data_IF_936907724742
#
_entry.id   IF_936907724742
#
_cell.length_a   1.000
_cell.length_b   1.000
_cell.length_c   1.000
_cell.angle_alpha   90.00
_cell.angle_beta   90.00
_cell.angle_gamma   90.00
#
_symmetry.space_group_name_H-M   'P 1'
#
loop_
_entity.id
_entity.type
_entity.pdbx_description
1 polymer ?
#
# COMPACT_ATOMS: atom_id res chain seq x y z
N UNK A 1 -47.05 -30.01 22.38
CA UNK A 1 -46.56 -29.19 21.73
C UNK A 1 -46.42 -27.92 22.37
N UNK A 2 -45.46 -27.57 23.25
CA UNK A 2 -45.52 -26.16 23.93
C UNK A 2 -44.72 -24.64 23.32
N UNK A 3 -46.14 -24.27 23.58
CA UNK A 3 -45.55 -22.90 23.08
C UNK A 3 -44.76 -22.07 23.47
N UNK A 4 -43.24 -22.02 23.88
CA UNK A 4 -42.49 -21.34 24.29
C UNK A 4 -42.76 -19.89 23.72
N UNK A 5 -42.06 -18.82 24.35
CA UNK A 5 -42.71 -17.48 24.56
C UNK A 5 -40.93 -17.21 24.41
N UNK A 6 -40.43 -16.24 23.31
CA UNK A 6 -39.17 -15.59 23.60
C UNK A 6 -39.39 -14.50 24.38
N UNK A 7 -38.18 -14.19 25.35
CA UNK A 7 -38.36 -12.88 25.98
C UNK A 7 -37.27 -12.05 25.99
N UNK A 8 -37.04 -10.69 25.15
CA UNK A 8 -35.80 -10.51 25.45
C UNK A 8 -35.90 -9.07 26.10
N UNK A 9 -34.80 -9.03 26.81
CA UNK A 9 -34.86 -7.38 27.35
C UNK A 9 -33.35 -6.36 26.85
N UNK A 10 -33.90 -5.60 26.23
CA UNK A 10 -32.29 -4.75 26.22
C UNK A 10 -32.31 -4.01 27.43
N UNK A 11 -30.96 -3.66 27.61
CA UNK A 11 -29.99 -3.18 28.34
C UNK A 11 -30.22 -1.69 28.08
N UNK A 12 -30.97 -1.00 28.77
CA UNK A 12 -31.14 -0.03 29.04
C UNK A 12 -29.75 0.87 28.61
N UNK A 13 -29.53 0.61 29.75
CA UNK A 13 -27.93 1.75 29.62
C UNK A 13 -27.33 1.76 28.38
N UNK A 14 -27.26 0.42 28.09
CA UNK A 14 -26.18 0.67 26.67
C UNK A 14 -26.84 0.94 25.53
N UNK A 15 -28.22 0.64 25.02
CA UNK A 15 -29.17 1.36 24.26
C UNK A 15 -29.11 3.01 24.47
N UNK A 16 -29.30 3.46 25.67
CA UNK A 16 -28.95 4.96 25.93
C UNK A 16 -27.41 5.49 25.40
N UNK A 17 -26.76 4.89 25.71
CA UNK A 17 -25.00 4.90 25.36
C UNK A 17 -25.08 5.05 23.69
N UNK A 18 -25.11 3.58 23.35
CA UNK A 18 -25.27 3.61 21.77
C UNK A 18 -26.11 4.77 21.39
N UNK A 19 -27.37 5.04 21.32
CA UNK A 19 -28.14 6.21 21.10
C UNK A 19 -27.22 7.83 20.80
N UNK A 20 -26.52 7.59 21.91
CA UNK A 20 -26.08 8.59 22.06
C UNK A 20 -24.88 9.24 21.41
N UNK A 21 -23.97 8.15 20.86
CA UNK A 21 -22.77 7.97 20.08
C UNK A 21 -23.58 7.55 18.38
N UNK A 22 -24.93 7.64 18.15
CA UNK A 22 -25.47 7.68 16.81
C UNK A 22 -24.61 8.85 16.18
N UNK A 23 -24.16 8.43 15.00
CA UNK A 23 -23.17 9.22 14.50
C UNK A 23 -22.15 10.36 14.69
N UNK A 24 -21.59 10.04 16.03
CA UNK A 24 -20.65 10.53 16.79
C UNK A 24 -19.36 9.65 16.85
N UNK A 25 -17.99 9.54 16.75
CA UNK A 25 -17.09 8.51 16.83
C UNK A 25 -16.18 8.58 18.23
N UNK A 26 -16.13 7.58 18.38
CA UNK A 26 -15.62 7.36 19.72
C UNK A 26 -14.14 6.85 19.70
N UNK A 27 -13.42 7.79 20.22
CA UNK A 27 -11.46 7.21 20.37
C UNK A 27 -11.63 6.42 21.66
N UNK A 28 -11.00 5.19 21.75
CA UNK A 28 -10.76 4.78 23.12
C UNK A 28 -9.45 4.38 23.39
N UNK A 29 -8.35 4.99 23.91
CA UNK A 29 -7.13 4.76 24.44
C UNK A 29 -6.86 4.15 25.84
N UNK A 30 -5.51 3.49 25.77
CA UNK A 30 -5.42 2.70 27.08
C UNK A 30 -4.06 4.28 27.47
N UNK A 31 -3.97 5.47 26.84
CA UNK A 31 -3.09 6.17 27.58
C UNK A 31 -3.87 6.91 28.15
N UNK A 32 -3.13 7.56 29.34
CA UNK A 32 -3.82 8.80 30.26
C UNK A 32 -3.61 10.00 30.05
N UNK A 33 -4.51 10.73 30.75
CA UNK A 33 -4.60 12.46 29.78
C UNK A 33 -3.09 13.16 30.22
N UNK A 34 -2.26 12.53 31.25
CA UNK A 34 -0.65 13.04 31.30
C UNK A 34 -0.11 12.59 30.24
N UNK A 35 -0.46 11.80 29.69
CA UNK A 35 0.60 11.01 28.65
C UNK A 35 0.32 11.10 26.86
N UNK A 36 -1.02 11.82 26.80
CA UNK A 36 -1.64 12.08 25.62
C UNK A 36 -3.20 13.01 25.67
N UNK A 37 -2.64 14.13 25.26
CA UNK A 37 -3.95 14.66 24.44
C UNK A 37 -4.68 14.01 23.76
N UNK A 38 -6.04 14.67 23.59
CA UNK A 38 -7.20 14.00 23.07
C UNK A 38 -6.55 14.08 21.36
N UNK A 39 -6.14 15.35 20.89
CA UNK A 39 -5.32 16.02 19.66
C UNK A 39 -4.66 14.89 18.85
N UNK A 40 -3.77 14.54 19.92
CA UNK A 40 -2.58 13.57 19.84
C UNK A 40 -3.31 12.40 19.26
N UNK A 41 -3.98 11.87 20.40
CA UNK A 41 -4.76 10.01 20.03
C UNK A 41 -5.25 10.27 18.66
N UNK A 42 -6.06 11.31 18.25
CA UNK A 42 -6.67 11.75 17.13
C UNK A 42 -5.91 11.69 15.58
N UNK A 43 -4.68 12.66 16.42
CA UNK A 43 -3.70 12.15 14.83
C UNK A 43 -2.84 10.78 14.74
N UNK A 44 -2.72 10.45 15.92
CA UNK A 44 -1.75 8.83 15.83
C UNK A 44 -3.04 7.67 15.28
N UNK A 45 -4.42 8.14 15.71
CA UNK A 45 -5.17 7.13 14.86
C UNK A 45 -5.53 7.21 13.71
N UNK A 46 -5.67 8.43 13.29
CA UNK A 46 -5.49 8.99 11.47
C UNK A 46 -4.44 8.40 10.75
N UNK A 47 -2.85 8.35 11.84
CA UNK A 47 -1.65 7.91 11.27
C UNK A 47 -1.65 6.73 10.63
N UNK A 48 -2.36 5.54 11.76
CA UNK A 48 -2.64 4.07 11.50
C UNK A 48 -3.32 4.11 10.84
N UNK A 49 -4.69 4.90 10.29
CA UNK A 49 -5.59 4.27 9.37
C UNK A 49 -4.74 4.69 7.85
N UNK A 50 -3.94 5.61 7.75
CA UNK A 50 -3.06 5.95 6.10
C UNK A 50 -2.03 4.96 6.50
N UNK A 51 -1.95 4.09 7.54
CA UNK A 51 -0.50 2.81 7.87
C UNK A 51 -1.54 1.78 7.06
N UNK A 52 -3.19 1.42 7.74
CA UNK A 52 -4.12 0.38 7.17
C UNK A 52 -4.21 0.63 5.62
N UNK A 53 -4.76 1.97 4.86
CA UNK A 53 -4.59 1.60 4.04
C UNK A 53 -3.72 1.57 2.93
N UNK A 54 -2.05 2.57 3.06
CA UNK A 54 -0.95 1.77 2.57
C UNK A 54 -0.95 0.77 2.24
N UNK A 55 -0.75 -0.78 3.72
CA UNK A 55 -1.05 -1.74 3.93
C UNK A 55 -2.03 -2.97 2.88
N UNK A 56 -2.96 -2.31 2.29
CA UNK A 56 -4.20 -2.43 1.64
C UNK A 56 -4.10 -2.48 0.21
N UNK A 57 -3.38 -1.44 -0.19
CA UNK A 57 -2.73 -0.57 -1.72
C UNK A 57 -1.71 -1.71 -1.74
N UNK A 58 -1.00 -1.89 -1.20
CA UNK A 58 0.21 -2.29 -1.12
C UNK A 58 0.11 -4.40 -1.68
N UNK A 59 -1.22 -4.74 -0.77
CA UNK A 59 -1.25 -6.19 -0.52
C UNK A 59 -2.22 -6.38 -1.88
N UNK A 60 -2.97 -5.59 -2.02
CA UNK A 60 -3.86 -5.36 -3.60
C UNK A 60 -2.47 -5.57 -4.47
N UNK A 61 -1.96 -4.77 -4.73
CA UNK A 61 -0.55 -4.26 -5.93
C UNK A 61 0.33 -5.37 -5.74
N UNK A 62 0.93 -6.30 -4.47
CA UNK A 62 1.90 -7.22 -4.63
C UNK A 62 0.64 -8.84 -4.66
N UNK A 63 -0.30 -8.76 -4.87
CA UNK A 63 -0.81 -9.69 -5.10
C UNK A 63 -1.21 -10.84 -3.58
N UNK A 64 -0.48 -9.79 -2.63
CA UNK A 64 -0.26 -10.45 -0.74
C UNK A 64 -1.68 -10.89 -0.56
N UNK A 65 -2.43 -12.08 -1.55
CA UNK A 65 -3.71 -12.23 -0.99
C UNK A 65 -3.82 -12.10 0.84
N UNK A 66 -4.95 -11.91 1.06
CA UNK A 66 -5.49 -11.82 2.84
C UNK A 66 -5.04 -13.01 3.54
N UNK A 67 -3.72 -13.40 3.88
CA UNK A 67 -2.95 -14.71 4.38
C UNK A 67 -3.06 -14.62 5.95
N UNK A 68 -4.20 -15.54 6.53
CA UNK A 68 -4.73 -15.20 7.70
C UNK A 68 -3.29 -16.06 8.56
N UNK A 69 -2.16 -15.58 9.01
CA UNK A 69 -1.62 -15.71 9.69
C UNK A 69 -1.70 -16.03 11.09
N UNK A 70 -1.58 -17.55 11.73
CA UNK A 70 -2.01 -17.77 13.42
C UNK A 70 -0.84 -17.99 14.32
N UNK A 71 0.23 -18.38 13.10
CA UNK A 71 1.25 -18.29 14.27
C UNK A 71 2.55 -17.00 14.57
N UNK A 72 3.02 -16.67 15.55
CA UNK A 72 3.55 -15.71 15.72
C UNK A 72 4.55 -15.25 14.80
N UNK A 73 5.37 -16.12 14.52
CA UNK A 73 6.53 -16.09 13.46
C UNK A 73 6.13 -15.49 11.88
N UNK A 74 4.80 -15.72 11.81
CA UNK A 74 4.58 -15.49 10.34
C UNK A 74 3.87 -13.91 10.31
N UNK A 75 3.35 -13.46 11.53
CA UNK A 75 2.33 -12.67 11.51
C UNK A 75 3.71 -11.27 11.88
N UNK A 76 4.69 -11.68 12.50
CA UNK A 76 6.28 -10.53 12.14
C UNK A 76 6.48 -10.61 11.23
N UNK A 77 6.87 -11.77 10.45
CA UNK A 77 7.40 -11.80 8.42
C UNK A 77 6.42 -10.71 7.81
N UNK A 78 5.01 -10.96 7.98
CA UNK A 78 3.98 -10.20 7.51
C UNK A 78 4.31 -8.70 7.30
N UNK A 79 4.38 -8.30 8.58
CA UNK A 79 4.18 -6.96 9.20
C UNK A 79 5.99 -6.70 8.68
N UNK A 80 6.87 -7.53 9.00
CA UNK A 80 8.01 -7.00 8.23
C UNK A 80 8.10 -6.56 7.09
N UNK A 81 7.58 -7.39 6.40
CA UNK A 81 7.35 -7.08 4.51
C UNK A 81 6.80 -6.10 4.04
N UNK A 82 5.37 -5.71 4.81
CA UNK A 82 4.45 -5.00 5.00
C UNK A 82 5.52 -3.25 5.31
N UNK A 83 5.85 -3.66 6.16
CA UNK A 83 6.82 -1.96 6.98
C UNK A 83 7.88 -1.59 5.73
N UNK A 84 8.73 -2.57 5.16
CA UNK A 84 9.79 -2.39 3.85
C UNK A 84 8.89 -1.85 2.70
N UNK A 85 8.09 -2.75 2.14
CA UNK A 85 7.50 -1.78 0.82
C UNK A 85 6.49 -0.73 1.16
N UNK A 86 5.77 -0.38 2.41
CA UNK A 86 5.79 1.00 2.26
C UNK A 86 6.59 2.24 2.46
N UNK A 87 7.63 1.92 3.40
CA UNK A 87 8.76 2.49 3.17
C UNK A 87 9.98 2.44 1.51
N UNK A 88 9.75 1.67 0.51
CA UNK A 88 9.89 2.08 -0.54
C UNK A 88 8.81 2.38 -1.27
N UNK A 89 7.37 2.47 -1.11
CA UNK A 89 6.82 3.20 -1.75
C UNK A 89 6.72 4.37 -1.75
N UNK A 90 7.11 4.88 -0.29
CA UNK A 90 7.40 6.34 0.31
C UNK A 90 8.48 6.67 -0.69
N UNK A 91 9.66 6.34 -0.71
CA UNK A 91 11.26 6.47 -1.44
C UNK A 91 10.76 6.59 -2.97
N UNK A 92 9.76 5.79 -3.63
CA UNK A 92 9.33 5.97 -5.02
C UNK A 92 8.65 7.52 -4.88
N UNK A 93 7.55 7.51 -4.40
CA UNK A 93 6.76 9.05 -4.11
C UNK A 93 7.56 9.76 -3.89
N UNK A 94 8.42 10.25 -2.56
CA UNK A 94 9.90 10.97 -2.82
C UNK A 94 10.46 11.17 -3.83
N UNK A 95 11.23 10.33 -4.80
CA UNK A 95 12.18 10.73 -6.23
C UNK A 95 10.79 10.87 -7.42
N UNK A 96 9.44 10.81 -7.26
CA UNK A 96 8.56 10.90 -8.33
C UNK A 96 7.99 12.58 -8.31
N UNK A 97 8.30 12.60 -6.51
CA UNK A 97 8.39 14.31 -6.54
C UNK A 97 8.91 15.41 -6.87
N UNK A 98 10.34 14.88 -6.25
CA UNK A 98 11.83 15.35 -6.61
C UNK A 98 11.80 15.70 -8.01
N UNK A 99 11.89 14.50 -8.82
CA UNK A 99 11.77 14.78 -10.53
C UNK A 99 10.39 15.52 -11.38
N UNK A 100 10.16 15.78 -10.34
CA UNK A 100 8.35 16.79 -10.47
C UNK A 100 6.94 16.16 -11.79
N UNK A 101 7.58 14.66 -11.75
CA UNK A 101 6.78 13.67 -12.25
C UNK A 101 4.90 13.92 -12.09
N UNK A 102 4.16 14.74 -13.43
CA UNK A 102 2.73 14.66 -13.17
C UNK A 102 2.43 13.17 -13.77
N UNK A 103 1.18 13.06 -13.06
CA UNK A 103 0.13 11.80 -13.90
C UNK A 103 -0.58 12.39 -15.08
N UNK A 104 -0.05 11.83 -16.82
CA UNK A 104 -0.39 12.23 -17.53
C UNK A 104 -2.25 12.23 -17.68
N UNK A 105 -2.89 11.10 -17.03
CA UNK A 105 -4.22 11.06 -16.90
C UNK A 105 -4.86 12.34 -15.91
N UNK A 106 -3.81 13.05 -14.89
CA UNK A 106 -4.44 13.66 -13.89
C UNK A 106 -3.58 14.61 -13.47
N UNK A 107 -3.60 15.61 -14.13
CA UNK A 107 -2.43 16.66 -14.66
C UNK A 107 -2.40 17.77 -13.20
N UNK A 108 -3.30 17.67 -12.29
CA UNK A 108 -3.29 18.45 -11.12
C UNK A 108 -2.31 18.03 -9.95
N UNK A 109 -2.17 16.47 -10.13
CA UNK A 109 -1.19 15.86 -9.22
C UNK A 109 -0.16 14.82 -9.87
N UNK A 110 1.01 14.93 -8.91
CA UNK A 110 2.47 13.99 -9.32
C UNK A 110 1.84 12.58 -9.46
N UNK A 111 2.79 12.05 -10.21
CA UNK A 111 2.57 10.40 -10.28
C UNK A 111 2.27 9.62 -8.93
N UNK A 112 1.41 8.80 -9.26
CA UNK A 112 1.70 7.96 -7.56
C UNK A 112 2.49 6.80 -7.78
N UNK A 113 3.40 6.40 -6.58
CA UNK A 113 4.33 5.09 -7.14
C UNK A 113 3.25 3.92 -7.46
N UNK A 114 1.96 3.43 -7.18
CA UNK A 114 1.35 2.75 -7.88
C UNK A 114 1.19 2.73 -9.69
N UNK A 115 0.59 4.15 -10.14
CA UNK A 115 0.50 4.03 -11.16
C UNK A 115 2.31 3.84 -11.99
N UNK A 116 3.01 4.58 -11.53
CA UNK A 116 4.35 4.46 -11.69
C UNK A 116 4.68 2.85 -12.15
N UNK A 117 4.63 2.25 -10.85
CA UNK A 117 4.49 0.93 -10.87
C UNK A 117 3.80 0.05 -11.87
N UNK A 118 2.83 0.18 -11.90
CA UNK A 118 1.93 -0.04 -12.99
C UNK A 118 2.52 -0.10 -14.50
N UNK A 119 2.46 1.13 -14.88
CA UNK A 119 3.41 1.19 -15.86
C UNK A 119 4.78 0.66 -16.85
N UNK A 120 5.23 0.59 -15.36
CA UNK A 120 6.87 0.10 -15.24
C UNK A 120 5.99 -1.79 -15.53
N UNK A 121 5.13 -2.23 -15.27
CA UNK A 121 4.90 -3.55 -15.26
C UNK A 121 4.76 -4.07 -16.53
N UNK A 122 4.49 -3.28 -17.56
CA UNK A 122 4.91 -3.41 -18.97
C UNK A 122 5.95 -3.91 -19.61
N UNK A 123 7.20 -3.24 -19.10
CA UNK A 123 8.27 -3.38 -19.46
C UNK A 123 8.65 -4.69 -19.54
N UNK A 124 9.28 -5.72 -20.53
CA UNK A 124 9.57 -6.97 -20.20
C UNK A 124 10.81 -7.04 -20.38
N UNK A 125 12.04 -7.76 -19.79
CA UNK A 125 13.08 -8.22 -19.60
C UNK A 125 12.94 -9.44 -20.52
N UNK A 126 13.23 -9.61 -21.80
CA UNK A 126 13.12 -11.29 -21.98
C UNK A 126 14.36 -11.96 -22.58
N UNK A 127 14.69 -12.96 -22.50
CA UNK A 127 15.75 -13.70 -22.44
C UNK A 127 15.23 -14.99 -23.67
N UNK A 128 16.36 -14.77 -24.79
CA UNK A 128 16.16 -14.88 -25.98
C UNK A 128 17.02 -16.28 -25.82
N UNK A 129 17.12 -17.28 -26.04
CA UNK A 129 18.21 -18.89 -25.83
C UNK A 129 18.25 -18.74 -27.62
N UNK A 130 19.32 -18.66 -28.18
CA UNK A 130 19.49 -18.86 -29.83
C UNK A 130 20.64 -19.39 -29.77
N UNK A 131 20.28 -21.23 -30.13
CA UNK A 131 22.17 -22.21 -29.79
C UNK A 131 22.15 -21.69 -28.79
N UNK A 132 24.01 -21.78 -28.45
CA UNK A 132 24.66 -21.52 -27.66
C UNK A 132 23.87 -20.13 -26.60
N UNK A 133 23.73 -19.22 -27.13
CA UNK A 133 24.14 -17.60 -26.98
C UNK A 133 22.37 -17.53 -26.20
N UNK A 134 23.02 -16.93 -25.15
CA UNK A 134 21.66 -15.82 -24.24
C UNK A 134 21.49 -14.60 -24.96
N UNK A 135 20.61 -13.62 -25.43
CA UNK A 135 20.38 -12.40 -25.70
C UNK A 135 19.01 -11.92 -24.69
N UNK A 136 19.33 -11.41 -23.59
CA UNK A 136 18.65 -10.45 -22.97
C UNK A 136 18.19 -9.20 -24.07
N UNK A 137 16.49 -8.65 -24.53
CA UNK A 137 15.91 -8.11 -24.91
C UNK A 137 14.72 -7.47 -24.09
N UNK A 138 15.16 -6.16 -24.00
CA UNK A 138 13.98 -5.43 -23.25
C UNK A 138 12.67 -4.78 -24.25
N UNK A 139 11.76 -4.92 -24.02
CA UNK A 139 10.74 -4.00 -24.51
C UNK A 139 10.85 -2.66 -24.70
N UNK A 140 10.75 -1.95 -26.01
CA UNK A 140 11.02 -0.75 -26.10
C UNK A 140 9.80 0.00 -25.43
N UNK A 141 10.66 1.01 -24.75
CA UNK A 141 9.92 1.81 -23.43
C UNK A 141 9.14 3.06 -23.92
N UNK A 142 8.12 3.44 -23.31
CA UNK A 142 7.57 4.72 -23.45
C UNK A 142 8.06 5.72 -22.71
N UNK A 143 7.89 6.92 -23.38
CA UNK A 143 8.45 8.12 -23.27
C UNK A 143 8.46 8.38 -21.23
N UNK A 144 6.34 8.07 -21.05
CA UNK A 144 6.65 8.02 -19.41
C UNK A 144 7.44 6.95 -18.83
N UNK A 145 7.68 6.01 -19.26
CA UNK A 145 8.27 4.60 -18.67
C UNK A 145 9.90 5.01 -18.71
N UNK A 146 10.43 5.56 -19.59
CA UNK A 146 11.77 6.41 -19.54
C UNK A 146 12.04 7.44 -18.39
N UNK A 147 10.82 8.06 -18.30
CA UNK A 147 11.41 9.64 -17.40
C UNK A 147 11.05 8.70 -15.71
N UNK A 148 10.21 7.65 -15.49
CA UNK A 148 10.06 6.79 -14.83
C UNK A 148 11.25 6.19 -14.09
N UNK A 149 11.84 5.73 -14.83
CA UNK A 149 13.16 4.56 -14.73
C UNK A 149 14.25 5.59 -14.07
N UNK A 150 13.97 7.18 -14.91
CA UNK A 150 15.26 7.92 -14.43
C UNK A 150 14.96 8.99 -13.17
N UNK A 151 13.52 8.85 -12.93
CA UNK A 151 13.25 9.55 -11.56
C UNK A 151 13.55 8.65 -10.58
N UNK A 152 13.55 7.32 -10.66
CA UNK A 152 13.97 6.51 -9.55
C UNK A 152 15.57 6.04 -9.49
N UNK A 153 16.38 6.99 -10.37
CA UNK A 153 17.90 6.44 -10.94
C UNK A 153 17.84 5.29 -11.22
N UNK A 154 17.41 4.51 -11.95
CA UNK A 154 17.65 3.20 -12.69
C UNK A 154 18.65 3.43 -13.70
N UNK A 155 19.64 2.99 -13.72
CA UNK A 155 20.69 2.98 -15.19
C UNK A 155 19.91 1.96 -16.56
N UNK A 156 19.77 2.70 -17.52
CA UNK A 156 18.73 1.55 -18.43
C UNK A 156 19.97 1.89 -19.64
N UNK A 157 21.12 2.55 -19.63
CA UNK A 157 22.02 2.57 -20.79
C UNK A 157 22.91 1.14 -21.58
N UNK A 158 22.28 -0.17 -20.48
CA UNK A 158 22.44 -1.39 -20.94
C UNK A 158 21.26 -2.42 -21.87
N UNK A 159 20.44 -1.51 -21.54
CA UNK A 159 18.74 -1.63 -22.39
C UNK A 159 18.53 -1.60 -23.70
N UNK A 160 19.79 -0.60 -23.99
CA UNK A 160 19.58 -0.24 -25.37
C UNK A 160 19.93 -1.41 -26.74
N UNK A 161 20.93 -1.68 -26.18
CA UNK A 161 21.99 -2.86 -26.29
C UNK A 161 21.86 -3.91 -26.68
N UNK A 162 21.27 -4.96 -27.29
CA UNK A 162 21.55 -6.24 -27.17
C UNK A 162 22.52 -7.34 -26.60
N UNK A 163 22.76 -7.00 -25.53
CA UNK A 163 24.13 -7.47 -24.73
C UNK A 163 24.07 -8.37 -25.05
N UNK A 164 25.31 -9.23 -25.95
CA UNK A 164 25.99 -10.46 -26.42
C UNK A 164 26.39 -10.75 -25.32
N UNK A 165 26.29 -11.21 -24.65
CA UNK A 165 27.35 -12.59 -23.76
C UNK A 165 27.58 -13.68 -24.39
#
# INVERSE_FOLDING_TARGET
MGRGRFLYHYREERFAYEALLAGRYVLGTSLGPDQATAPQVLRHYRHLLQVEHRFRVLKDFLRLRPVRHFTETRVRGHVAVCVYAAVIEALIAADLRRAGLRDPDLVDQHLTPVRALRELGRVHAITIHAGERTVQVITRRSPLQAQILAALGVDTTSWAKATLS
#
